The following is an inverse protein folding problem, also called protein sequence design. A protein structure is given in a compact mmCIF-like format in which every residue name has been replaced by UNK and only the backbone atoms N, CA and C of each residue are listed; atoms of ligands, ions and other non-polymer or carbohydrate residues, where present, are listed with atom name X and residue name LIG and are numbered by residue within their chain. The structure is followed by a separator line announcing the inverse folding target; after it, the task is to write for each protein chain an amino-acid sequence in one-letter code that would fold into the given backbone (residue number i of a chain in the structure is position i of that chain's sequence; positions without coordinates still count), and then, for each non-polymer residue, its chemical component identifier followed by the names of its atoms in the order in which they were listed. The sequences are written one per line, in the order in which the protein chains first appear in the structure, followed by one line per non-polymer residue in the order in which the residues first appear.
data_IF_746078315494
#
_entry.id   IF_746078315494
#
_cell.length_a   1.000
_cell.length_b   1.000
_cell.length_c   1.000
_cell.angle_alpha   90.00
_cell.angle_beta   90.00
_cell.angle_gamma   90.00
#
_symmetry.space_group_name_H-M   'P 1'
#
loop_
_entity.id
_entity.type
_entity.pdbx_description
1 polymer ?
#
# COMPACT_ATOMS: atom_id res chain seq x y z
N UNK A 1 -4.41 -10.89 13.33
CA UNK A 1 -5.02 -9.67 14.58
C UNK A 1 -4.26 -8.64 15.19
N UNK A 2 -4.69 -7.04 15.41
CA UNK A 2 -4.07 -6.44 16.13
C UNK A 2 -3.04 -6.43 17.48
N UNK A 3 -2.39 -6.31 17.90
CA UNK A 3 -1.49 -6.40 19.19
C UNK A 3 -0.76 -5.25 19.88
N UNK A 4 -0.73 -4.84 20.61
CA UNK A 4 -0.17 -3.68 20.98
C UNK A 4 1.77 -3.53 20.77
N UNK A 5 1.99 -4.82 20.83
CA UNK A 5 3.70 -4.89 19.98
C UNK A 5 3.32 -4.76 18.44
N UNK A 6 2.39 -4.68 17.78
CA UNK A 6 2.30 -4.11 16.47
C UNK A 6 2.36 -2.04 16.24
N UNK A 7 2.15 -1.89 17.31
CA UNK A 7 2.93 -0.37 17.34
C UNK A 7 3.97 -0.13 17.25
N UNK A 8 4.47 0.47 16.42
CA UNK A 8 6.03 0.67 15.49
C UNK A 8 6.14 2.20 16.35
N UNK A 9 5.29 3.10 16.62
CA UNK A 9 5.55 4.70 17.08
C UNK A 9 4.12 4.94 17.16
N UNK A 10 4.00 5.54 18.42
CA UNK A 10 2.64 6.76 19.03
C UNK A 10 3.26 7.91 19.53
N UNK A 11 2.29 8.81 19.17
CA UNK A 11 2.61 9.88 19.95
C UNK A 11 1.05 10.85 20.68
N UNK A 12 0.87 11.93 20.45
CA UNK A 12 -0.48 12.44 20.85
C UNK A 12 -1.32 12.64 19.06
N UNK A 13 -0.83 12.65 18.10
CA UNK A 13 -0.57 12.90 16.87
C UNK A 13 -0.89 11.68 15.89
N UNK A 14 0.19 10.74 15.83
CA UNK A 14 0.13 9.71 15.19
C UNK A 14 0.13 8.23 15.71
N UNK A 15 0.00 7.47 14.96
CA UNK A 15 0.28 6.13 15.02
C UNK A 15 0.46 5.31 14.09
N UNK A 16 1.81 4.43 14.00
CA UNK A 16 2.45 3.62 12.90
C UNK A 16 2.27 2.41 13.51
N UNK A 17 1.12 1.36 12.92
CA UNK A 17 1.33 -0.05 12.95
C UNK A 17 1.94 -0.64 12.22
N UNK A 18 2.29 -1.79 12.61
CA UNK A 18 2.83 -2.87 11.71
C UNK A 18 1.35 -4.21 11.63
N UNK A 19 1.19 -3.70 10.41
CA UNK A 19 -0.07 -4.25 9.43
C UNK A 19 0.81 -5.72 9.22
N UNK A 20 -0.04 -7.18 9.78
CA UNK A 20 0.32 -8.26 9.13
C UNK A 20 -0.35 -8.68 8.33
N UNK A 21 0.39 -9.78 7.05
CA UNK A 21 -0.37 -10.24 6.30
C UNK A 21 -1.60 -10.38 6.02
N UNK A 22 -2.97 -10.44 5.43
CA UNK A 22 -4.15 -10.96 5.61
C UNK A 22 -5.24 -10.06 6.37
N UNK A 23 -4.85 -8.81 6.86
CA UNK A 23 -5.65 -7.78 7.28
C UNK A 23 -5.65 -6.62 6.43
N UNK A 24 -6.90 -6.33 6.87
CA UNK A 24 -7.61 -4.96 5.95
C UNK A 24 -7.31 -3.92 6.66
N UNK A 25 -7.00 -2.73 6.33
CA UNK A 25 -6.79 -1.38 6.59
C UNK A 25 -7.86 -1.27 7.10
N UNK A 26 -9.08 -0.68 6.32
CA UNK A 26 -10.10 -0.07 6.94
C UNK A 26 -11.50 -1.39 6.32
N UNK A 27 -12.91 -1.10 7.05
CA UNK A 27 -13.88 -1.91 6.83
C UNK A 27 -13.55 -2.30 4.77
N UNK A 28 -14.25 -3.35 4.33
CA UNK A 28 -14.62 -3.15 3.02
C UNK A 28 -15.86 -4.31 3.27
N UNK A 29 -16.61 -4.47 1.82
CA UNK A 29 -17.70 -5.16 1.98
C UNK A 29 -17.46 -7.46 2.04
N UNK A 30 -16.81 -7.40 2.06
CA UNK A 30 -15.92 -8.71 2.57
C UNK A 30 -16.55 -9.13 4.03
N UNK A 31 -16.51 -8.21 4.33
CA UNK A 31 -16.56 -8.00 5.77
C UNK A 31 -15.64 -8.66 6.55
N UNK A 32 -15.47 -8.15 7.80
CA UNK A 32 -14.13 -8.09 8.52
C UNK A 32 -13.73 -7.54 9.32
N UNK A 33 -12.98 -7.47 10.86
CA UNK A 33 -12.99 -6.57 11.13
C UNK A 33 -11.46 -6.19 10.81
N UNK A 34 -11.64 -4.50 10.41
CA UNK A 34 -10.69 -3.88 9.88
C UNK A 34 -9.31 -3.72 11.23
N UNK A 35 -8.11 -3.11 10.99
CA UNK A 35 -7.16 -2.89 11.77
C UNK A 35 -7.38 -1.38 12.08
N UNK A 36 -7.80 -0.87 11.78
CA UNK A 36 -8.66 0.74 12.25
C UNK A 36 -9.42 0.60 13.42
N UNK A 37 -10.75 -0.73 12.95
CA UNK A 37 -11.34 -0.45 13.88
C UNK A 37 -11.05 -1.65 15.39
N UNK A 38 -9.94 -2.48 15.44
CA UNK A 38 -9.19 -2.74 16.59
C UNK A 38 -8.34 -1.93 17.02
N UNK A 39 -7.45 -1.41 16.37
CA UNK A 39 -6.87 0.09 16.63
C UNK A 39 -8.06 0.52 17.75
N UNK A 40 -8.91 1.19 17.03
CA UNK A 40 -10.16 2.13 17.77
C UNK A 40 -10.79 1.57 18.68
N UNK A 41 -11.18 -0.29 19.14
CA UNK A 41 -11.00 -0.42 20.51
C UNK A 41 -10.19 -1.00 21.29
N UNK A 42 -8.56 -0.59 20.71
CA UNK A 42 -7.80 -0.73 21.70
C UNK A 42 -7.68 0.34 22.26
N UNK A 43 -7.51 1.08 21.74
CA UNK A 43 -7.20 3.28 22.25
C UNK A 43 -8.44 2.98 23.12
N UNK A 44 -9.94 2.73 22.78
CA UNK A 44 -10.70 3.06 23.66
C UNK A 44 -10.76 2.38 25.15
N UNK A 45 -10.27 1.15 25.05
CA UNK A 45 -10.12 0.27 26.71
C UNK A 45 -9.04 0.76 27.21
N UNK A 46 -7.86 0.91 26.35
CA UNK A 46 -6.60 1.44 27.12
C UNK A 46 -6.92 2.66 27.86
N UNK A 47 -7.15 4.03 27.21
CA UNK A 47 -7.15 5.32 27.66
C UNK A 47 -8.62 5.27 28.54
N UNK A 48 -9.54 4.29 28.84
CA UNK A 48 -11.00 4.79 29.09
C UNK A 48 -11.82 5.78 28.80
N UNK A 49 -12.03 6.09 27.23
CA UNK A 49 -12.69 6.43 26.77
C UNK A 49 -13.84 6.71 27.06
N UNK A 50 -14.60 8.04 27.37
CA UNK A 50 -16.16 7.61 26.99
C UNK A 50 -16.92 7.75 25.73
N UNK A 51 -16.26 7.97 25.26
CA UNK A 51 -17.01 8.29 23.61
C UNK A 51 -16.60 7.73 22.48
N UNK A 52 -16.34 8.11 21.78
CA UNK A 52 -16.00 7.08 20.05
C UNK A 52 -14.33 8.20 20.30
N UNK A 53 -13.40 7.12 19.63
CA UNK A 53 -12.12 7.07 19.07
C UNK A 53 -12.14 7.30 17.61
N UNK A 54 -11.52 8.64 17.62
CA UNK A 54 -10.72 9.14 16.05
C UNK A 54 -9.70 8.37 15.61
N UNK A 55 -9.68 8.07 14.78
CA UNK A 55 -8.35 7.42 14.01
C UNK A 55 -9.14 7.57 12.36
N UNK A 56 -7.77 8.72 12.09
CA UNK A 56 -7.60 8.52 10.70
C UNK A 56 -6.72 7.69 9.92
N UNK A 57 -7.30 7.30 8.52
CA UNK A 57 -6.41 6.12 7.47
C UNK A 57 -6.05 7.18 6.93
N UNK A 58 -4.54 7.78 7.10
CA UNK A 58 -3.40 8.45 5.90
C UNK A 58 -3.46 7.44 4.80
N UNK A 59 -3.12 6.29 4.70
CA UNK A 59 -2.95 5.56 3.73
C UNK A 59 -3.22 3.98 3.84
N UNK A 60 -3.26 3.54 2.71
CA UNK A 60 -3.73 1.90 2.76
C UNK A 60 -2.65 0.98 2.04
N UNK A 61 -2.32 -0.33 2.83
CA UNK A 61 -1.84 -0.70 2.13
C UNK A 61 -2.42 -2.58 1.40
N UNK A 62 -2.44 -3.21 0.20
CA UNK A 62 -2.79 -3.83 0.12
C UNK A 62 -3.43 -5.52 1.27
N UNK A 63 -4.37 -5.88 0.94
CA UNK A 63 -4.96 -7.16 2.05
C UNK A 63 -3.33 -7.92 2.30
N UNK A 64 -3.37 -8.65 0.88
CA UNK A 64 -1.59 -9.77 0.96
C UNK A 64 -0.21 -8.69 1.69
N UNK A 65 -0.45 -7.55 1.80
CA UNK A 65 1.15 -6.70 1.99
C UNK A 65 1.02 -6.54 3.77
N UNK A 66 2.33 -6.95 4.34
CA UNK A 66 2.71 -6.43 5.40
C UNK A 66 3.48 -5.26 5.01
N UNK A 67 3.67 -4.73 6.83
CA UNK A 67 4.10 -3.71 6.96
C UNK A 67 4.08 -2.53 7.67
N UNK A 68 4.17 -1.10 7.83
CA UNK A 68 3.98 0.08 8.21
C UNK A 68 3.07 0.63 7.75
N UNK A 69 1.58 0.68 8.25
CA UNK A 69 0.67 1.38 8.36
C UNK A 69 0.78 2.94 9.43
N UNK A 70 0.16 4.13 8.64
CA UNK A 70 0.13 5.51 9.86
C UNK A 70 -0.82 5.66 9.39
N UNK A 71 -1.50 6.09 10.84
CA UNK A 71 -2.64 6.86 11.23
C UNK A 71 -2.89 7.89 11.98
N UNK A 72 -3.19 9.11 11.79
CA UNK A 72 -3.50 10.35 12.63
C UNK A 72 -4.74 10.09 13.97
N UNK A 73 -4.33 10.39 14.46
CA UNK A 73 -5.07 10.66 15.91
C UNK A 73 -5.88 11.60 16.05
N UNK A 74 -5.57 12.82 15.49
CA UNK A 74 -6.20 14.16 15.08
C UNK A 74 -6.95 14.25 13.83
N UNK A 75 -7.82 15.11 13.77
CA UNK A 75 -8.73 15.24 12.41
C UNK A 75 -7.73 16.49 11.55
N UNK A 76 -6.81 16.91 12.28
CA UNK A 76 -5.65 18.39 12.45
C UNK A 76 -4.73 17.53 11.75
N UNK A 77 -4.67 16.15 11.96
CA UNK A 77 -2.97 15.13 11.87
C UNK A 77 -3.11 14.89 10.77
N UNK A 78 -4.64 13.70 10.31
CA UNK A 78 -5.20 13.71 9.34
C UNK A 78 -5.15 14.65 7.73
N UNK A 79 -5.98 15.62 7.98
CA UNK A 79 -5.23 17.19 7.02
C UNK A 79 -4.21 16.81 6.62
N UNK A 80 -2.99 17.30 7.79
CA UNK A 80 -1.76 17.72 7.02
C UNK A 80 -0.84 16.51 6.66
N UNK A 81 -0.97 15.34 7.30
CA UNK A 81 -0.68 14.01 6.55
C UNK A 81 -1.03 13.73 4.82
N UNK A 82 -2.34 13.92 4.86
CA UNK A 82 -2.84 14.20 3.37
C UNK A 82 -2.15 15.01 2.52
N UNK A 83 -2.02 16.09 2.89
CA UNK A 83 -1.19 17.40 2.37
C UNK A 83 0.26 17.31 2.37
N UNK A 84 0.73 16.48 3.09
CA UNK A 84 2.45 15.94 2.94
C UNK A 84 1.96 15.35 1.65
N UNK A 85 1.31 13.77 1.70
CA UNK A 85 0.84 12.75 1.08
C UNK A 85 0.85 13.46 -0.34
N UNK A 86 0.09 14.19 -0.86
CA UNK A 86 -0.24 14.87 -2.25
C UNK A 86 1.40 15.48 -2.48
N UNK A 87 1.67 16.06 -1.69
CA UNK A 87 3.06 17.13 -2.33
C UNK A 87 4.31 16.64 -2.15
N UNK A 88 3.97 14.78 -2.08
CA UNK A 88 5.11 13.92 -2.01
C UNK A 88 6.19 14.00 -0.86
N UNK A 89 5.75 15.15 -0.10
CA UNK A 89 6.78 14.94 0.79
C UNK A 89 7.07 13.57 1.92
N UNK A 90 6.19 12.53 1.78
CA UNK A 90 6.17 11.39 2.42
C UNK A 90 6.61 10.44 1.04
N UNK A 91 7.93 9.75 1.76
CA UNK A 91 8.40 8.57 0.64
C UNK A 91 7.77 7.30 1.04
N UNK A 92 7.63 6.75 0.14
CA UNK A 92 6.41 5.39 0.20
C UNK A 92 7.40 4.00 -0.40
N UNK A 93 8.22 3.17 0.61
CA UNK A 93 9.01 2.07 0.11
C UNK A 93 8.35 1.26 0.49
N UNK A 94 8.53 0.13 -0.15
CA UNK A 94 8.20 -1.18 -0.28
C UNK A 94 9.27 -2.12 -1.07
N UNK A 95 9.26 -3.59 -0.35
CA UNK A 95 9.68 -4.65 -1.13
C UNK A 95 8.94 -5.52 -1.77
N UNK A 96 9.10 -6.02 -3.33
CA UNK A 96 8.73 -6.24 -4.09
C UNK A 96 9.23 -7.97 -3.90
N UNK A 97 8.96 -8.78 -4.24
CA UNK A 97 9.30 -10.37 -4.71
C UNK A 97 9.08 -11.12 -6.28
N UNK A 98 10.25 -10.37 -7.31
CA UNK A 98 9.39 -10.86 -8.64
C UNK A 98 10.31 -11.82 -9.07
N UNK A 99 9.17 -12.84 -10.20
CA UNK A 99 9.81 -14.18 -10.57
C UNK A 99 11.22 -14.06 -11.46
N UNK A 100 10.97 -12.76 -12.26
CA UNK A 100 12.10 -12.46 -12.81
C UNK A 100 12.71 -10.97 -12.42
N UNK A 101 14.39 -10.80 -12.65
CA UNK A 101 14.82 -9.67 -12.29
C UNK A 101 14.07 -8.29 -13.14
N UNK A 102 14.12 -7.30 -13.11
CA UNK A 102 13.48 -6.48 -13.71
C UNK A 102 15.03 -5.78 -14.92
N UNK A 103 14.81 -5.82 -16.08
CA UNK A 103 15.87 -5.11 -16.85
C UNK A 103 15.20 -3.60 -17.73
N UNK A 104 16.15 -2.53 -17.36
CA UNK A 104 17.22 -2.62 -16.29
C UNK A 104 17.05 -2.86 -14.62
N UNK A 105 18.30 -3.39 -13.98
CA UNK A 105 18.63 -3.53 -12.38
C UNK A 105 17.54 -2.39 -11.74
N UNK A 106 18.00 -1.30 -12.12
CA UNK A 106 17.17 -0.29 -11.57
C UNK A 106 16.62 1.15 -12.74
N UNK A 107 15.89 1.74 -11.98
CA UNK A 107 14.88 2.66 -12.92
C UNK A 107 13.58 3.18 -12.79
N UNK A 108 13.02 4.40 -13.36
CA UNK A 108 11.94 5.04 -13.14
C UNK A 108 10.72 4.33 -14.26
N UNK A 109 9.71 3.96 -13.93
CA UNK A 109 8.62 3.10 -14.37
C UNK A 109 7.61 4.71 -14.66
N UNK A 110 7.27 4.85 -15.56
CA UNK A 110 6.14 5.84 -16.17
C UNK A 110 4.92 4.84 -16.74
N UNK A 111 3.79 4.92 -15.97
CA UNK A 111 2.77 3.88 -16.73
C UNK A 111 0.86 5.06 -16.34
N UNK A 112 0.16 4.25 -17.42
CA UNK A 112 -0.94 4.62 -16.88
C UNK A 112 -1.81 3.58 -16.62
N UNK A 113 -2.49 3.73 -15.42
CA UNK A 113 -2.84 2.60 -14.18
C UNK A 113 -4.72 2.85 -14.78
N UNK A 114 -5.08 1.57 -14.97
CA UNK A 114 -6.53 1.55 -15.73
C UNK A 114 -7.17 0.54 -14.77
N UNK A 115 -8.14 1.32 -13.75
CA UNK A 115 -8.59 0.21 -12.88
C UNK A 115 -9.98 -0.44 -13.53
N UNK A 116 -10.07 -2.01 -12.91
CA UNK A 116 -11.52 -2.67 -13.03
C UNK A 116 -12.31 -2.59 -11.79
N UNK A 117 -13.12 -1.67 -11.65
CA UNK A 117 -13.94 -1.70 -10.10
C UNK A 117 -14.21 -3.21 -9.84
N UNK A 118 -14.79 -4.22 -11.11
CA UNK A 118 -15.94 -5.01 -11.18
C UNK A 118 -14.76 -6.07 -10.47
N UNK A 119 -13.46 -6.51 -11.74
CA UNK A 119 -12.74 -7.71 -11.36
C UNK A 119 -11.76 -7.13 -10.26
N UNK A 120 -11.98 -5.63 -9.62
CA UNK A 120 -10.74 -5.43 -8.13
C UNK A 120 -9.21 -5.75 -8.67
N UNK A 121 -9.47 -5.26 -10.10
CA UNK A 121 -7.92 -5.39 -10.73
C UNK A 121 -7.31 -3.96 -11.41
N UNK A 122 -6.06 -3.88 -11.58
CA UNK A 122 -5.83 -2.71 -12.18
C UNK A 122 -4.71 -3.60 -13.24
N UNK A 123 -4.55 -2.65 -14.74
CA UNK A 123 -3.75 -3.09 -15.42
C UNK A 123 -3.24 -1.37 -16.39
N UNK A 124 -2.09 -1.85 -16.15
CA UNK A 124 -0.55 -0.81 -17.07
C UNK A 124 -0.59 -0.82 -18.17
N UNK A 125 -1.02 0.29 -18.82
CA UNK A 125 -0.30 0.93 -19.97
C UNK A 125 0.29 1.96 -20.65
N UNK A 126 1.07 1.67 -21.43
CA UNK A 126 2.14 2.66 -21.74
C UNK A 126 1.32 3.88 -21.92
N UNK A 127 0.27 3.81 -22.72
CA UNK A 127 -0.26 4.92 -23.72
C UNK A 127 -1.33 5.17 -22.70
N UNK A 128 -1.87 6.87 -22.55
CA UNK A 128 -2.97 7.42 -21.59
C UNK A 128 -4.55 6.85 -22.67
N UNK A 129 -5.51 6.44 -21.87
CA UNK A 129 -6.88 6.06 -21.61
C UNK A 129 -7.50 6.27 -20.96
N UNK A 130 -9.15 6.17 -21.56
CA UNK A 130 -9.90 6.93 -20.69
C UNK A 130 -9.65 6.30 -19.13
N UNK A 131 -10.14 7.26 -18.34
CA UNK A 131 -10.15 6.75 -17.28
C UNK A 131 -8.65 6.49 -16.75
N UNK A 132 -7.79 6.25 -17.55
CA UNK A 132 -6.67 5.63 -17.04
C UNK A 132 -5.91 6.95 -16.09
N UNK A 133 -4.75 6.50 -14.97
CA UNK A 133 -4.54 7.84 -14.24
C UNK A 133 -2.76 7.24 -14.30
N UNK A 134 -1.44 8.46 -14.38
CA UNK A 134 0.08 7.92 -14.32
C UNK A 134 -0.12 7.72 -12.67
N UNK A 135 0.78 6.45 -13.02
CA UNK A 135 1.47 5.66 -12.15
C UNK A 135 2.87 5.82 -12.34
N UNK A 136 3.55 6.53 -11.19
CA UNK A 136 5.20 6.12 -11.62
C UNK A 136 5.86 6.02 -9.88
N UNK A 137 6.90 5.31 -10.00
CA UNK A 137 7.85 4.53 -9.33
C UNK A 137 9.26 4.26 -10.08
N UNK A 138 10.04 4.41 -8.63
CA UNK A 138 11.13 3.83 -8.62
C UNK A 138 11.58 2.80 -8.18
N UNK A 139 12.60 2.00 -8.70
CA UNK A 139 13.13 0.76 -8.48
C UNK A 139 13.85 0.41 -8.15
N UNK A 140 15.10 -0.54 -7.77
CA UNK A 140 16.32 -1.01 -7.58
C UNK A 140 16.14 -2.52 -6.85
N UNK A 141 16.46 -3.34 -7.63
CA UNK A 141 17.06 -4.88 -7.60
C UNK A 141 17.89 -4.86 -6.24
N UNK A 142 17.97 -5.55 -5.31
CA UNK A 142 18.36 -5.63 -3.96
C UNK A 142 19.17 -7.16 -3.99
N UNK A 143 18.65 -7.58 -4.52
CA UNK A 143 19.27 -9.11 -4.51
C UNK A 143 18.03 -10.29 -5.37
N UNK A 144 18.59 -11.48 -5.66
CA UNK A 144 18.53 -12.44 -7.19
C UNK A 144 18.67 -13.38 -5.74
N UNK A 145 17.61 -14.16 -5.97
CA UNK A 145 18.01 -15.74 -5.30
C UNK A 145 17.33 -16.87 -6.99
N UNK A 146 17.47 -18.27 -6.07
CA UNK A 146 16.99 -18.91 -7.16
C UNK A 146 16.10 -19.11 -7.83
N UNK A 147 14.54 -18.30 -7.41
CA UNK A 147 13.21 -18.03 -7.49
C UNK A 147 13.09 -17.17 -8.05
N UNK A 148 13.30 -16.37 -7.11
CA UNK A 148 12.74 -14.76 -7.10
C UNK A 148 13.98 -13.97 -6.86
N UNK A 149 13.96 -12.63 -7.21
CA UNK A 149 14.56 -11.28 -7.07
C UNK A 149 13.47 -10.22 -6.15
N UNK A 150 14.79 -9.94 -5.19
CA UNK A 150 14.20 -8.65 -4.13
C UNK A 150 14.39 -7.26 -5.04
N UNK A 151 13.22 -6.78 -4.65
CA UNK A 151 13.03 -5.59 -5.66
C UNK A 151 12.81 -4.42 -4.45
N UNK A 152 13.39 -3.56 -4.23
CA UNK A 152 13.43 -2.15 -3.39
C UNK A 152 12.35 -0.87 -4.40
N UNK A 153 11.01 -0.67 -3.90
CA UNK A 153 10.22 0.39 -5.10
C UNK A 153 10.15 1.21 -3.78
N UNK A 154 10.40 2.74 -4.18
CA UNK A 154 9.64 4.10 -4.71
C UNK A 154 8.21 4.51 -5.06
N UNK A 155 7.19 4.60 -4.07
CA UNK A 155 6.03 5.21 -4.92
C UNK A 155 6.19 6.42 -5.37
N UNK A 156 6.29 7.21 -6.09
CA UNK A 156 5.92 9.07 -6.63
C UNK A 156 4.67 9.02 -6.41
N UNK A 157 3.95 8.06 -6.81
CA UNK A 157 2.18 8.02 -6.80
C UNK A 157 1.63 6.66 -5.89
N UNK A 158 0.22 6.67 -5.65
CA UNK A 158 -0.13 5.99 -4.82
C UNK A 158 -1.55 5.06 -5.55
N UNK A 159 -1.57 4.42 -6.86
CA UNK A 159 -2.53 4.28 -7.27
C UNK A 159 -3.37 2.49 -7.13
N UNK A 160 -4.13 2.33 -7.21
CA UNK A 160 -4.50 0.66 -6.80
C UNK A 160 -3.83 -0.21 -7.54
N UNK A 161 -3.38 -1.29 -6.93
CA UNK A 161 -2.43 -2.17 -7.24
C UNK A 161 -1.22 -1.76 -7.90
N UNK A 162 -0.61 -0.40 -7.34
CA UNK A 162 0.53 0.35 -8.66
C UNK A 162 1.54 -0.51 -8.87
N UNK A 163 2.08 -1.36 -7.69
CA UNK A 163 3.41 -1.57 -7.66
C UNK A 163 2.90 -3.13 -8.54
N UNK A 164 2.16 -3.62 -8.18
CA UNK A 164 1.80 -4.79 -8.70
C UNK A 164 1.27 -5.12 -10.39
N UNK A 165 0.92 -4.15 -10.73
CA UNK A 165 0.66 -3.68 -12.35
C UNK A 165 1.75 -3.46 -12.94
N UNK A 166 2.42 -2.36 -12.68
CA UNK A 166 3.67 -1.79 -13.42
C UNK A 166 4.55 -2.74 -12.99
N UNK A 167 5.39 -3.25 -12.57
CA UNK A 167 6.23 -4.69 -12.22
C UNK A 167 5.81 -6.01 -13.04
N UNK A 168 4.60 -6.52 -12.70
CA UNK A 168 3.67 -7.40 -14.17
C UNK A 168 3.88 -6.84 -15.55
N UNK A 169 3.76 -5.66 -15.73
CA UNK A 169 4.30 -5.12 -16.80
C UNK A 169 5.23 -5.16 -17.33
N UNK A 170 6.08 -4.68 -16.75
CA UNK A 170 7.52 -4.43 -17.43
C UNK A 170 8.77 -5.94 -16.79
N UNK A 171 8.13 -6.77 -16.44
CA UNK A 171 9.07 -8.34 -15.52
C UNK A 171 7.85 -9.40 -16.12
N UNK A 172 7.27 -9.38 -16.97
CA UNK A 172 5.50 -10.18 -16.68
C UNK A 172 6.49 -11.95 -16.81
N UNK A 173 5.96 -12.37 -15.83
CA UNK A 173 6.06 -14.06 -15.43
C UNK A 173 5.36 -14.68 -16.52
N UNK A 174 5.82 -15.71 -17.08
CA UNK A 174 5.63 -17.07 -17.88
C UNK A 174 3.96 -17.26 -17.37
N UNK A 175 3.51 -17.35 -16.30
CA UNK A 175 2.36 -17.89 -15.46
C UNK A 175 1.39 -16.66 -15.78
N UNK A 176 1.86 -15.31 -15.61
CA UNK A 176 0.34 -14.26 -16.09
C UNK A 176 0.30 -14.10 -17.84
N UNK A 177 0.89 -14.60 -18.71
CA UNK A 177 0.96 -14.77 -19.71
C UNK A 177 -0.60 -15.81 -19.87
N UNK A 178 -0.79 -16.65 -19.11
CA UNK A 178 -1.60 -17.69 -19.53
C UNK A 178 -3.36 -17.30 -18.96
N UNK A 179 -2.79 -15.94 -17.97
CA UNK A 179 -4.16 -15.80 -17.38
C UNK A 179 -5.25 -14.68 -18.07
N UNK A 180 -4.54 -14.01 -19.41
CA UNK A 180 -4.99 -13.19 -19.86
C UNK A 180 -5.73 -13.63 -21.19
N UNK A 181 -6.31 -14.78 -20.92
CA UNK A 181 -7.04 -15.23 -22.48
C UNK A 181 -8.46 -15.45 -21.51
#
# INVERSE_FOLDING_TARGET
MFTPEDILYEDNHLLVVNKHCGDLVQPDPSGGSALEDQIKAFIKRRDAKPGEVFLGVVHRIDRPVSGAVLFAKTSKALTRLNEMIREGRIRKIYWALTEQAPDPLSGELCHYILRDGRANRSRACDAPKADAKQARLRYATLGAGTHYTLVEVELLTGRHHQIRACLLYTSPSPRDRTRSR
#
